data_IF_195751746799
#
_entry.id   IF_195751746799
#
_cell.length_a   1.000
_cell.length_b   1.000
_cell.length_c   1.000
_cell.angle_alpha   90.00
_cell.angle_beta   90.00
_cell.angle_gamma   90.00
#
_symmetry.space_group_name_H-M   'P 1'
#
loop_
_entity.id
_entity.type
_entity.pdbx_description
1 polymer ?
#
# COMPACT_ATOMS: atom_id res chain seq x y z
N UNK A 1 -40.54 25.04 2.52
CA UNK A 1 -39.06 25.50 2.57
C UNK A 1 -38.40 24.83 3.58
N UNK A 2 -37.64 23.78 3.58
CA UNK A 2 -36.84 23.84 4.95
C UNK A 2 -35.50 23.22 4.16
N UNK A 3 -34.54 24.38 4.29
CA UNK A 3 -33.27 24.03 3.93
C UNK A 3 -32.64 23.37 4.76
N UNK A 4 -32.33 22.44 4.59
CA UNK A 4 -31.71 21.79 4.43
C UNK A 4 -29.91 21.20 4.90
N UNK A 5 -29.40 22.04 6.26
CA UNK A 5 -28.24 22.35 6.00
C UNK A 5 -27.51 21.13 6.13
N UNK A 6 -26.90 20.87 4.91
CA UNK A 6 -25.54 20.04 4.83
C UNK A 6 -24.80 19.88 6.09
N UNK A 7 -24.79 19.16 7.16
CA UNK A 7 -23.88 19.41 8.25
C UNK A 7 -22.44 18.67 7.93
N UNK A 8 -21.78 19.40 6.96
CA UNK A 8 -20.16 19.42 6.58
C UNK A 8 -19.57 18.45 8.42
N UNK A 9 -19.64 17.29 8.54
CA UNK A 9 -19.02 17.09 9.90
C UNK A 9 -17.77 17.40 10.22
N UNK A 10 -17.20 18.38 10.59
CA UNK A 10 -16.04 18.81 11.70
C UNK A 10 -14.98 17.36 11.92
N UNK A 11 -13.80 17.23 11.89
CA UNK A 11 -13.06 16.44 11.68
C UNK A 11 -12.62 16.21 13.30
N UNK A 12 -12.84 15.31 14.11
CA UNK A 12 -12.75 15.02 15.75
C UNK A 12 -11.31 15.82 16.25
N UNK A 13 -11.80 16.20 17.41
CA UNK A 13 -10.31 16.63 17.49
C UNK A 13 -9.16 16.02 18.08
N UNK A 14 -7.88 15.90 17.12
CA UNK A 14 -6.56 14.93 16.91
C UNK A 14 -7.07 13.83 15.64
N UNK A 15 -7.67 14.31 15.26
CA UNK A 15 -7.75 13.33 13.78
C UNK A 15 -6.54 14.36 12.57
N UNK A 16 -5.62 13.66 12.41
CA UNK A 16 -4.66 14.19 10.92
C UNK A 16 -5.30 13.69 9.59
N UNK A 17 -5.94 14.38 8.65
CA UNK A 17 -6.73 14.25 7.91
C UNK A 17 -6.55 13.90 6.72
N UNK A 18 -4.71 14.09 6.34
CA UNK A 18 -3.68 13.72 5.43
C UNK A 18 -3.27 11.80 5.50
N UNK A 19 -3.58 11.58 6.76
CA UNK A 19 -3.48 10.06 6.88
C UNK A 19 -4.34 9.04 6.61
N UNK A 20 -5.81 9.62 7.03
CA UNK A 20 -7.11 9.19 5.94
C UNK A 20 -6.89 9.61 4.71
N UNK A 21 -7.04 10.62 4.10
CA UNK A 21 -6.60 10.73 2.74
C UNK A 21 -5.51 9.83 1.67
N UNK A 22 -4.25 9.58 2.38
CA UNK A 22 -3.16 8.66 1.85
C UNK A 22 -3.53 7.48 1.99
N UNK A 23 -4.09 7.16 3.05
CA UNK A 23 -4.60 6.20 2.79
C UNK A 23 -5.92 5.20 1.77
N UNK A 24 -6.96 6.19 1.59
CA UNK A 24 -7.61 5.92 0.34
C UNK A 24 -6.89 7.02 -0.79
N UNK A 25 -6.43 7.54 -0.56
CA UNK A 25 -5.57 7.59 -1.92
C UNK A 25 -4.95 6.92 -2.83
N UNK A 26 -4.83 6.03 -1.79
CA UNK A 26 -3.54 4.51 -2.15
C UNK A 26 -4.86 3.43 -2.88
N UNK A 27 -6.03 3.82 -2.17
CA UNK A 27 -6.72 2.64 -2.47
C UNK A 27 -7.65 2.85 -3.44
N UNK A 28 -7.76 4.43 -3.81
CA UNK A 28 -8.42 5.04 -5.14
C UNK A 28 -7.79 4.37 -5.95
N UNK A 29 -6.45 4.51 -6.28
CA UNK A 29 -5.64 4.15 -7.62
C UNK A 29 -5.11 2.19 -7.86
N UNK A 30 -5.62 1.73 -6.69
CA UNK A 30 -5.47 0.51 -6.64
C UNK A 30 -6.84 -0.27 -7.16
N UNK A 31 -8.08 0.72 -7.08
CA UNK A 31 -9.56 0.29 -7.68
C UNK A 31 -9.39 0.74 -9.56
N UNK A 32 -8.36 1.57 -9.78
CA UNK A 32 -8.12 1.86 -11.01
C UNK A 32 -7.51 1.05 -11.68
N UNK A 33 -6.16 0.14 -11.10
CA UNK A 33 -5.56 -0.66 -11.52
C UNK A 33 -6.97 -2.34 -11.92
N UNK A 34 -7.81 -2.37 -11.13
CA UNK A 34 -8.70 -3.35 -10.66
C UNK A 34 -9.96 -3.02 -12.17
N UNK A 35 -9.51 -1.93 -12.65
CA UNK A 35 -10.71 -1.27 -13.53
C UNK A 35 -10.12 -1.67 -15.03
N UNK A 36 -8.67 -1.93 -15.08
CA UNK A 36 -7.95 -2.05 -16.24
C UNK A 36 -7.54 -0.44 -16.71
N UNK A 37 -7.99 -0.06 -16.56
CA UNK A 37 -7.47 1.47 -17.06
C UNK A 37 -6.20 1.69 -17.25
N UNK A 38 -4.88 1.08 -16.42
CA UNK A 38 -3.73 1.47 -16.88
C UNK A 38 -2.91 0.42 -17.77
N UNK A 39 -3.14 -0.45 -18.20
CA UNK A 39 -2.99 -0.90 -19.29
C UNK A 39 -3.23 -0.34 -20.45
N UNK A 40 -4.56 0.16 -20.96
CA UNK A 40 -5.07 0.57 -21.78
C UNK A 40 -3.94 1.61 -22.12
N UNK A 41 -3.43 2.70 -21.36
CA UNK A 41 -2.84 3.84 -21.36
C UNK A 41 -1.43 3.17 -22.53
N UNK A 42 -0.94 1.82 -22.01
CA UNK A 42 -0.29 1.34 -23.13
C UNK A 42 -0.36 1.20 -24.28
N UNK A 43 -1.31 1.14 -24.96
CA UNK A 43 -1.88 0.61 -26.11
C UNK A 43 -1.65 2.24 -26.97
N UNK A 44 -1.95 3.27 -26.27
CA UNK A 44 -2.04 4.37 -26.95
C UNK A 44 -0.49 5.12 -27.75
N UNK A 45 -0.94 4.77 -29.23
CA UNK A 45 0.56 5.48 -30.00
C UNK A 45 0.27 7.20 -29.67
N UNK A 46 0.99 7.20 -28.60
CA UNK A 46 1.21 8.67 -28.07
C UNK A 46 2.59 8.58 -27.05
N UNK A 47 3.52 9.09 -26.83
CA UNK A 47 4.63 8.99 -25.95
C UNK A 47 4.42 9.43 -24.03
N UNK A 48 3.35 10.59 -24.12
CA UNK A 48 2.72 11.06 -22.87
C UNK A 48 2.10 9.83 -22.19
N UNK A 49 1.20 9.21 -23.28
CA UNK A 49 0.15 8.35 -23.07
C UNK A 49 0.40 6.98 -22.00
N UNK A 50 1.99 6.50 -22.84
CA UNK A 50 2.94 5.30 -22.49
C UNK A 50 3.81 5.50 -21.37
N UNK A 51 4.26 6.91 -21.52
CA UNK A 51 4.70 7.11 -19.83
C UNK A 51 3.91 7.03 -18.49
N UNK A 52 2.64 7.56 -19.08
CA UNK A 52 1.60 7.56 -17.88
C UNK A 52 1.67 5.80 -17.63
N UNK A 53 0.97 5.41 -18.61
CA UNK A 53 1.16 3.75 -18.67
C UNK A 53 1.99 3.22 -17.78
N UNK A 54 3.12 3.00 -18.64
CA UNK A 54 4.71 2.64 -17.74
C UNK A 54 4.96 2.76 -16.42
N UNK A 55 4.48 3.88 -15.74
CA UNK A 55 4.67 4.71 -14.48
C UNK A 55 3.17 4.14 -13.20
N UNK A 56 2.15 3.51 -14.14
CA UNK A 56 0.74 2.70 -13.51
C UNK A 56 1.69 1.40 -13.77
N UNK A 57 2.42 0.91 -14.36
CA UNK A 57 2.64 -0.58 -14.30
C UNK A 57 3.90 -0.84 -13.49
N UNK A 58 3.88 -2.28 -12.52
CA UNK A 58 5.12 -2.53 -12.37
C UNK A 58 6.24 -2.67 -13.24
N UNK A 59 7.54 -2.45 -12.37
CA UNK A 59 8.68 -2.74 -13.30
C UNK A 59 9.26 -3.91 -13.56
N UNK A 60 10.01 -4.96 -14.54
CA UNK A 60 9.83 -5.82 -14.45
C UNK A 60 10.82 -6.38 -14.09
N UNK A 61 12.04 -5.73 -14.00
CA UNK A 61 12.54 -6.08 -12.31
C UNK A 61 13.47 -5.47 -11.75
N UNK A 62 15.07 -4.76 -12.29
CA UNK A 62 15.56 -3.97 -11.54
C UNK A 62 15.34 -2.45 -11.70
N UNK A 63 14.89 -1.74 -10.96
CA UNK A 63 14.75 -0.23 -11.11
C UNK A 63 12.85 0.07 -10.38
N UNK A 64 12.30 1.28 -10.35
CA UNK A 64 11.24 1.52 -9.65
C UNK A 64 10.53 2.53 -10.75
N UNK A 65 8.63 2.16 -10.79
CA UNK A 65 8.06 2.94 -11.28
C UNK A 65 6.91 3.32 -10.23
N UNK A 66 6.22 4.09 -10.67
CA UNK A 66 5.35 4.95 -9.32
C UNK A 66 4.60 4.17 -9.27
N UNK A 67 3.89 2.82 -9.78
CA UNK A 67 3.14 1.89 -9.32
C UNK A 67 3.81 0.73 -8.19
N UNK A 68 5.05 0.97 -8.14
CA UNK A 68 6.05 -0.29 -7.44
C UNK A 68 5.89 0.53 -5.66
N UNK A 69 5.22 1.84 -6.00
CA UNK A 69 4.78 2.59 -4.86
C UNK A 69 4.12 2.17 -3.94
N UNK A 70 2.95 1.76 -3.99
CA UNK A 70 1.38 1.72 -3.71
C UNK A 70 1.93 0.72 -2.21
N UNK A 71 2.55 -1.07 -2.78
CA UNK A 71 2.77 -1.43 -1.63
C UNK A 71 3.20 -0.78 -0.44
N UNK A 72 4.41 -0.30 -0.64
CA UNK A 72 4.97 0.77 0.42
C UNK A 72 3.94 1.57 1.46
N UNK A 73 3.73 2.55 0.29
CA UNK A 73 2.50 3.26 0.55
C UNK A 73 1.35 2.40 1.80
N UNK A 74 1.05 1.73 1.38
CA UNK A 74 -0.39 0.93 1.99
C UNK A 74 0.43 0.43 3.63
N UNK A 75 1.90 0.11 3.27
CA UNK A 75 2.14 -0.77 4.62
C UNK A 75 2.75 0.19 5.74
N UNK A 76 3.07 1.09 4.83
CA UNK A 76 3.38 2.50 5.76
C UNK A 76 2.25 3.54 6.67
N UNK A 77 0.99 3.30 5.57
CA UNK A 77 0.15 4.00 6.11
C UNK A 77 -0.42 3.48 7.35
N UNK A 78 -0.34 2.15 7.18
CA UNK A 78 -1.26 1.31 8.44
C UNK A 78 -0.69 1.41 9.61
N UNK A 79 1.05 1.58 9.51
CA UNK A 79 2.22 1.95 10.41
C UNK A 79 1.41 3.01 11.27
N UNK A 80 1.51 4.10 10.43
CA UNK A 80 0.90 5.40 10.88
C UNK A 80 -0.10 5.25 11.69
N UNK A 81 -1.34 4.54 11.12
CA UNK A 81 -2.41 4.39 12.09
C UNK A 81 -2.38 3.86 13.41
N UNK A 82 -1.47 3.19 13.41
CA UNK A 82 -1.30 2.33 14.91
C UNK A 82 -1.05 3.24 15.99
N UNK A 83 -0.40 4.44 15.78
CA UNK A 83 -0.53 5.27 17.38
C UNK A 83 -1.78 6.18 17.49
N UNK A 84 -2.12 6.68 16.45
CA UNK A 84 -3.37 7.04 16.75
C UNK A 84 -4.80 6.00 17.50
N UNK A 85 -4.76 4.77 16.60
CA UNK A 85 -5.79 3.97 17.13
C UNK A 85 -5.53 3.22 18.62
N UNK A 86 -4.32 3.18 18.70
CA UNK A 86 -3.67 2.87 20.20
C UNK A 86 -4.51 4.08 21.00
N UNK A 87 -4.16 5.18 21.30
CA UNK A 87 -3.98 6.55 22.06
C UNK A 87 -5.70 6.43 21.85
N UNK A 88 -6.54 6.34 20.94
CA UNK A 88 -8.01 6.23 20.71
C UNK A 88 -8.17 5.24 21.72
N UNK A 89 -8.03 3.84 21.76
CA UNK A 89 -8.62 2.81 23.05
C UNK A 89 -8.36 3.00 24.06
N UNK A 90 -7.18 3.63 24.48
CA UNK A 90 -6.45 4.29 25.85
C UNK A 90 -7.49 5.26 26.27
N UNK A 91 -7.50 6.03 25.49
CA UNK A 91 -8.59 6.89 25.88
C UNK A 91 -10.48 6.50 26.57
N UNK A 92 -10.74 5.27 25.58
CA UNK A 92 -12.17 4.92 25.94
C UNK A 92 -11.36 3.56 26.59
N UNK A 93 -10.55 3.74 27.75
CA UNK A 93 -10.48 2.77 29.05
C UNK A 93 -10.35 1.28 28.63
N UNK A 94 -10.05 1.42 27.05
CA UNK A 94 -9.51 -0.43 26.83
C UNK A 94 -8.00 -0.49 27.54
N UNK A 95 -8.11 -1.95 28.05
CA UNK A 95 -6.46 -2.46 29.32
C UNK A 95 -5.99 -2.51 27.91
N UNK A 96 -4.35 -2.55 28.41
CA UNK A 96 -3.40 -3.02 27.41
C UNK A 96 -4.02 -4.58 26.92
N UNK A 97 -4.04 -5.40 27.60
CA UNK A 97 -4.44 -7.00 27.16
C UNK A 97 -5.74 -6.97 26.00
N UNK A 98 -6.54 -5.94 25.96
CA UNK A 98 -8.06 -5.53 25.15
C UNK A 98 -7.05 -5.01 23.89
N UNK A 99 -6.49 -4.07 23.97
CA UNK A 99 -5.33 -3.98 23.02
C UNK A 99 -4.52 -4.60 22.44
N UNK A 100 -3.99 -5.57 22.73
CA UNK A 100 -3.24 -6.49 22.05
C UNK A 100 -4.11 -7.39 21.49
N UNK A 101 -4.91 -8.15 22.12
CA UNK A 101 -5.72 -9.30 21.59
C UNK A 101 -6.51 -8.84 20.03
N UNK A 102 -7.18 -7.45 20.57
CA UNK A 102 -7.51 -6.64 19.20
C UNK A 102 -6.53 -6.65 18.06
N UNK A 103 -5.17 -6.52 18.27
CA UNK A 103 -4.53 -6.03 17.00
C UNK A 103 -3.63 -7.95 16.95
N UNK A 104 -3.63 -8.79 17.20
CA UNK A 104 -3.64 -10.04 17.06
C UNK A 104 -4.93 -10.51 16.33
N UNK A 105 -5.92 -10.63 17.02
CA UNK A 105 -7.22 -10.53 16.18
C UNK A 105 -7.08 -9.88 14.83
N UNK A 106 -6.61 -8.80 14.85
CA UNK A 106 -6.80 -7.85 13.31
C UNK A 106 -5.47 -8.63 12.37
N UNK A 107 -4.37 -9.24 12.90
CA UNK A 107 -3.25 -9.83 12.06
C UNK A 107 -3.88 -10.91 11.55
N UNK A 108 -4.40 -11.84 12.31
CA UNK A 108 -5.31 -13.28 12.01
C UNK A 108 -6.17 -12.90 11.18
N UNK A 109 -7.11 -12.02 11.54
CA UNK A 109 -8.20 -11.64 10.01
C UNK A 109 -7.55 -11.24 8.62
N UNK A 110 -6.63 -10.41 8.59
CA UNK A 110 -5.55 -10.23 7.78
C UNK A 110 -5.07 -11.47 7.13
N UNK A 111 -4.58 -12.04 7.62
CA UNK A 111 -3.84 -13.38 7.38
C UNK A 111 -4.83 -13.84 6.51
N UNK A 112 -6.47 -14.27 7.25
CA UNK A 112 -6.75 -15.35 6.84
C UNK A 112 -8.16 -14.65 5.27
N UNK A 113 -7.97 -13.21 5.50
CA UNK A 113 -8.41 -13.13 4.19
C UNK A 113 -7.37 -12.75 3.29
N UNK A 114 -6.40 -12.94 3.22
CA UNK A 114 -5.03 -12.76 1.86
C UNK A 114 -5.00 -14.15 1.58
N UNK A 115 -4.92 -15.18 2.42
CA UNK A 115 -5.42 -16.61 2.06
C UNK A 115 -6.58 -16.85 1.56
N UNK A 116 -7.20 -16.76 1.82
CA UNK A 116 -8.74 -17.00 1.52
C UNK A 116 -8.57 -16.01 -0.46
N UNK A 117 -7.89 -15.66 -0.61
CA UNK A 117 -7.98 -14.73 -1.77
C UNK A 117 -6.61 -15.27 -2.75
N UNK A 118 -5.76 -16.42 -2.07
CA UNK A 118 -5.20 -16.96 -2.89
C UNK A 118 -5.88 -18.69 -2.88
N UNK A 119 -6.68 -19.10 -2.35
CA UNK A 119 -7.87 -19.85 -2.19
C UNK A 119 -8.89 -20.16 -2.90
N UNK A 120 -9.26 -18.85 -3.27
CA UNK A 120 -9.79 -18.32 -4.97
C UNK A 120 -9.68 -18.49 -5.91
N UNK A 121 -8.35 -18.17 -6.28
CA UNK A 121 -7.50 -17.48 -7.26
C UNK A 121 -6.80 -19.38 -7.66
N UNK A 122 -6.30 -19.83 -6.51
CA UNK A 122 -5.63 -21.27 -7.05
C UNK A 122 -6.62 -22.43 -7.47
N UNK A 123 -7.64 -22.51 -6.46
CA UNK A 123 -8.84 -23.51 -6.72
C UNK A 123 -8.53 -24.63 -6.00
N UNK A 124 -7.06 -24.71 -4.83
CA UNK A 124 -6.51 -25.36 -4.06
C UNK A 124 -5.93 -24.32 -2.77
N UNK A 125 -5.52 -25.37 -1.41
CA UNK A 125 -5.21 -24.07 -0.28
C UNK A 125 -3.44 -23.96 -0.94
N UNK A 126 -3.30 -22.75 -0.73
CA UNK A 126 -1.82 -22.41 -1.37
C UNK A 126 -1.47 -21.29 0.08
N UNK A 127 -0.28 -21.18 0.85
CA UNK A 127 -0.02 -20.31 1.61
C UNK A 127 1.13 -19.43 1.12
N UNK A 128 1.12 -18.20 0.93
CA UNK A 128 1.62 -17.65 0.13
C UNK A 128 1.51 -16.41 0.80
N UNK A 129 2.60 -15.34 0.61
CA UNK A 129 2.66 -13.99 1.50
C UNK A 129 2.86 -13.15 0.63
N UNK A 130 2.66 -13.35 -1.03
CA UNK A 130 2.81 -12.17 -1.68
C UNK A 130 1.98 -11.44 -1.55
N UNK A 131 0.44 -11.15 -1.55
CA UNK A 131 -0.10 -10.38 -1.24
C UNK A 131 -0.23 -9.33 -0.25
N UNK A 132 -1.16 -7.75 -0.29
CA UNK A 132 -0.82 -6.67 0.74
C UNK A 132 -1.43 -7.05 1.87
N UNK A 133 -2.42 -8.00 1.81
CA UNK A 133 -3.40 -8.58 3.38
C UNK A 133 -1.75 -10.09 3.91
N UNK A 134 -1.66 -10.41 3.24
CA UNK A 134 -1.14 -11.66 4.34
C UNK A 134 0.01 -10.81 5.05
N UNK A 135 1.28 -10.20 3.86
CA UNK A 135 2.49 -9.47 4.46
C UNK A 135 1.82 -8.16 5.45
N UNK A 136 0.37 -7.69 5.28
CA UNK A 136 0.17 -6.46 6.44
C UNK A 136 -0.07 -7.35 7.82
N UNK A 137 -0.93 -8.55 7.62
CA UNK A 137 -0.34 -9.66 8.97
C UNK A 137 0.52 -10.16 9.65
N UNK A 138 1.77 -9.69 9.17
CA UNK A 138 3.28 -9.87 9.92
C UNK A 138 3.73 -8.61 10.39
N UNK A 139 3.69 -7.71 9.19
CA UNK A 139 4.19 -6.58 9.19
C UNK A 139 3.28 -5.62 10.32
N UNK A 140 2.23 -5.52 10.12
CA UNK A 140 0.85 -5.00 11.32
C UNK A 140 1.35 -5.73 12.78
N UNK A 141 2.12 -6.60 13.05
CA UNK A 141 1.69 -7.20 14.40
C UNK A 141 3.32 -6.95 15.04
N UNK A 142 4.29 -7.41 14.17
CA UNK A 142 6.11 -6.71 14.52
C UNK A 142 5.62 -5.60 14.73
N UNK A 143 5.61 -4.45 13.76
CA UNK A 143 5.11 -3.04 14.25
C UNK A 143 4.57 -2.71 15.70
N UNK A 144 3.74 -3.40 15.36
CA UNK A 144 2.28 -3.45 16.67
C UNK A 144 3.19 -3.75 18.28
N UNK A 145 3.92 -4.84 18.19
CA UNK A 145 4.41 -5.11 19.47
C UNK A 145 5.77 -4.80 19.53
N UNK A 146 6.59 -3.85 18.92
CA UNK A 146 7.51 -3.08 19.25
C UNK A 146 7.53 -1.21 19.58
N UNK A 147 6.00 -1.16 19.15
CA UNK A 147 5.55 0.27 18.86
C UNK A 147 5.95 1.38 20.19
N UNK A 148 6.29 0.22 21.27
CA UNK A 148 6.25 1.41 22.62
C UNK A 148 7.78 1.59 22.95
N UNK A 149 8.77 0.73 21.99
CA UNK A 149 10.23 0.81 22.07
C UNK A 149 10.49 2.00 21.79
N UNK A 150 11.64 2.42 22.22
CA UNK A 150 12.57 3.93 21.73
C UNK A 150 12.36 4.26 19.96
N UNK A 151 12.85 5.12 19.37
CA UNK A 151 13.40 5.41 18.28
C UNK A 151 14.26 4.91 18.08
N UNK A 152 15.18 4.95 18.53
CA UNK A 152 16.55 4.47 18.53
C UNK A 152 16.59 2.70 17.88
N UNK A 153 15.92 2.31 19.09
CA UNK A 153 15.78 0.42 19.08
C UNK A 153 14.44 -0.09 17.86
N UNK A 154 13.55 0.92 17.29
CA UNK A 154 12.89 0.75 15.97
C UNK A 154 13.80 1.19 15.03
N UNK A 155 14.29 1.93 14.52
CA UNK A 155 14.97 2.15 13.79
C UNK A 155 16.66 1.03 13.29
N UNK A 156 17.19 1.01 14.43
CA UNK A 156 18.00 -0.29 14.65
C UNK A 156 17.53 -1.83 13.88
N UNK A 157 16.57 -2.15 14.49
CA UNK A 157 16.06 -2.92 14.54
C UNK A 157 15.60 -3.36 12.98
N UNK A 158 15.21 -2.34 11.99
CA UNK A 158 14.28 -2.03 10.92
C UNK A 158 15.90 -2.42 10.03
N UNK A 159 16.98 -1.77 10.23
CA UNK A 159 18.25 -1.36 9.89
C UNK A 159 18.66 -2.71 9.38
N UNK A 160 18.67 -3.59 10.64
CA UNK A 160 19.41 -4.93 10.85
C UNK A 160 18.45 -5.75 10.40
N UNK A 161 17.11 -5.77 10.07
CA UNK A 161 16.02 -6.59 9.35
C UNK A 161 17.03 -6.57 7.80
N UNK A 162 17.06 -5.23 7.47
CA UNK A 162 17.54 -5.46 6.14
C UNK A 162 18.47 -5.86 5.61
N UNK A 163 19.84 -5.58 6.47
CA UNK A 163 21.24 -6.11 6.20
C UNK A 163 20.87 -7.69 6.28
N UNK A 164 20.22 -8.09 7.64
CA UNK A 164 19.97 -9.35 7.62
C UNK A 164 20.01 -10.20 6.24
N UNK A 165 18.52 -10.00 5.65
CA UNK A 165 17.96 -10.05 4.29
C UNK A 165 18.77 -10.13 3.28
N UNK A 166 19.84 -8.76 3.11
CA UNK A 166 20.53 -8.57 2.13
C UNK A 166 21.44 -9.71 2.15
N UNK A 167 22.09 -10.12 3.25
CA UNK A 167 22.85 -11.18 3.63
C UNK A 167 22.94 -12.39 3.21
N UNK A 168 21.77 -12.54 3.75
CA UNK A 168 20.75 -14.09 3.63
C UNK A 168 20.56 -14.27 1.81
N UNK A 169 20.25 -13.30 1.31
CA UNK A 169 20.49 -13.28 -0.32
C UNK A 169 21.28 -13.50 -1.32
N UNK A 170 22.66 -12.89 -0.25
CA UNK A 170 23.96 -13.02 -0.94
C UNK A 170 24.71 -13.68 -0.85
N UNK A 171 24.43 -14.42 0.07
CA UNK A 171 25.75 -15.53 0.74
C UNK A 171 24.92 -17.38 0.61
N UNK A 172 23.58 -17.49 0.03
CA UNK A 172 22.69 -18.57 -0.06
C UNK A 172 23.19 -19.40 -0.73
N UNK A 173 23.58 -20.41 -0.28
CA UNK A 173 24.44 -21.37 -0.84
C UNK A 173 23.92 -22.37 -1.64
N UNK A 174 22.69 -22.74 -1.72
CA UNK A 174 22.06 -23.75 -2.86
C UNK A 174 21.85 -23.45 -4.08
N UNK A 175 22.71 -24.51 -4.64
CA UNK A 175 23.09 -24.44 -6.32
C UNK A 175 21.90 -24.16 -6.79
N UNK A 176 21.90 -23.41 -8.21
CA UNK A 176 20.61 -22.97 -8.70
C UNK A 176 19.79 -21.63 -8.15
N UNK A 177 20.04 -21.48 -6.78
CA UNK A 177 19.98 -20.26 -6.68
C UNK A 177 20.31 -19.27 -5.26
N UNK A 178 21.72 -19.56 -5.62
CA UNK A 178 22.93 -18.86 -5.27
C UNK A 178 23.23 -17.75 -6.02
N UNK A 179 22.12 -17.35 -7.24
CA UNK A 179 21.97 -15.47 -7.83
C UNK A 179 21.08 -15.02 -7.19
N UNK A 180 22.21 -14.06 -6.07
CA UNK A 180 21.11 -13.20 -4.75
C UNK A 180 19.59 -12.62 -6.05
N UNK A 181 20.34 -11.65 -7.18
CA UNK A 181 19.13 -10.40 -7.76
C UNK A 181 18.73 -11.13 -9.00
N UNK A 182 19.22 -12.71 -9.18
CA UNK A 182 18.25 -12.91 -10.68
C UNK A 182 17.01 -13.47 -10.46
N UNK A 183 16.05 -13.66 -11.39
CA UNK A 183 15.46 -13.76 -11.03
C UNK A 183 15.03 -15.57 -11.59
N UNK A 184 14.31 -15.69 -10.16
CA UNK A 184 14.19 -17.15 -10.26
C UNK A 184 15.46 -18.04 -9.85
N UNK A 185 16.33 -17.52 -9.60
CA UNK A 185 17.71 -18.41 -9.32
C UNK A 185 18.23 -17.50 -7.65
N UNK A 186 17.61 -17.31 -7.03
CA UNK A 186 17.46 -16.30 -5.54
C UNK A 186 16.85 -17.35 -4.71
N UNK A 187 17.77 -16.91 -3.30
CA UNK A 187 16.94 -17.27 -1.88
C UNK A 187 15.19 -17.29 -2.04
N UNK A 188 14.66 -16.42 -2.56
CA UNK A 188 13.45 -15.68 -2.51
C UNK A 188 12.74 -17.16 -3.26
N UNK A 189 12.97 -17.23 -4.83
CA UNK A 189 12.15 -18.11 -5.58
C UNK A 189 13.00 -19.65 -4.93
N UNK A 190 13.58 -20.18 -4.07
CA UNK A 190 13.87 -21.30 -3.48
C UNK A 190 13.10 -21.33 -2.15
N UNK A 191 12.66 -20.32 -1.68
CA UNK A 191 11.83 -19.99 -0.14
C UNK A 191 10.28 -20.47 -0.75
N UNK A 192 10.05 -19.75 -1.76
CA UNK A 192 8.82 -19.70 -2.77
C UNK A 192 8.42 -21.66 -2.92
N UNK A 193 9.53 -22.12 -3.56
CA UNK A 193 9.24 -23.51 -4.22
C UNK A 193 9.37 -24.38 -2.70
N UNK A 194 9.75 -24.02 -2.12
CA UNK A 194 9.67 -24.87 -0.87
C UNK A 194 8.80 -24.84 -0.08
N UNK A 195 8.06 -23.73 0.20
CA UNK A 195 6.76 -23.34 0.42
C UNK A 195 5.46 -23.62 -0.26
N UNK A 196 5.78 -23.54 -1.66
CA UNK A 196 4.56 -23.44 -2.54
C UNK A 196 4.28 -25.19 -3.12
N UNK A 197 5.71 -25.97 -2.75
CA UNK A 197 5.78 -26.76 -3.45
C UNK A 197 5.62 -26.95 -5.14
N UNK A 198 6.10 -25.92 -6.09
CA UNK A 198 5.79 -25.65 -7.51
C UNK A 198 6.94 -25.42 -7.83
N UNK A 199 7.64 -25.51 -9.22
CA UNK A 199 9.51 -25.61 -10.10
C UNK A 199 9.26 -24.29 -10.23
N UNK A 200 7.82 -23.66 -10.08
CA UNK A 200 8.05 -22.34 -10.73
C UNK A 200 6.77 -21.82 -10.29
N UNK A 201 7.17 -20.93 -9.25
CA UNK A 201 7.23 -20.10 -8.09
C UNK A 201 6.59 -19.00 -9.14
N UNK A 202 5.95 -17.82 -8.26
CA UNK A 202 5.47 -16.18 -8.90
C UNK A 202 7.07 -15.42 -8.65
N UNK A 203 7.42 -15.05 -9.78
CA UNK A 203 8.30 -13.83 -9.43
C UNK A 203 9.06 -13.36 -8.15
N UNK A 204 6.98 -13.06 -7.53
CA UNK A 204 7.38 -12.03 -6.31
C UNK A 204 7.99 -13.69 -5.02
N UNK A 205 8.74 -12.61 -3.96
CA UNK A 205 9.29 -13.68 -3.08
C UNK A 205 7.88 -13.53 -1.75
N UNK A 206 7.82 -14.83 -1.23
CA UNK A 206 7.02 -14.66 0.07
C UNK A 206 7.95 -14.50 1.16
N UNK A 207 9.12 -14.47 1.29
CA UNK A 207 9.87 -13.64 2.22
C UNK A 207 9.87 -12.18 2.26
N UNK A 208 8.99 -11.10 1.28
CA UNK A 208 9.15 -9.52 1.16
C UNK A 208 8.22 -9.23 2.48
N UNK A 209 7.60 -9.76 3.77
CA UNK A 209 7.10 -9.54 4.23
C UNK A 209 8.36 -9.23 5.16
N UNK A 210 9.38 -9.73 5.28
CA UNK A 210 10.60 -9.39 6.39
C UNK A 210 11.05 -8.39 6.50
N UNK A 211 11.56 -7.69 4.64
CA UNK A 211 11.76 -6.81 4.57
C UNK A 211 11.17 -5.42 4.57
N UNK A 212 9.40 -5.30 4.41
CA UNK A 212 8.21 -4.67 4.14
C UNK A 212 8.06 -4.12 5.27
N UNK A 213 8.25 -5.07 6.58
CA UNK A 213 8.42 -4.63 8.02
C UNK A 213 8.94 -3.50 8.40
N UNK A 214 9.97 -2.83 7.53
CA UNK A 214 10.53 -1.98 7.99
C UNK A 214 9.60 -0.62 7.33
N UNK A 215 8.84 -0.83 6.33
CA UNK A 215 7.82 0.56 5.90
C UNK A 215 6.95 0.66 7.35
N UNK A 216 6.45 -0.58 7.44
CA UNK A 216 5.13 -0.44 8.31
C UNK A 216 5.90 0.23 9.87
N UNK A 217 7.11 -0.10 10.03
CA UNK A 217 7.64 0.03 11.41
C UNK A 217 8.26 1.77 11.70
N UNK A 218 8.31 2.40 10.14
CA UNK A 218 8.76 3.63 10.06
C UNK A 218 7.94 4.69 9.83
N UNK A 219 6.31 3.53 9.67
CA UNK A 219 5.10 4.42 9.44
C UNK A 219 4.65 4.54 10.77
N UNK A 220 5.05 3.87 12.28
CA UNK A 220 4.51 3.99 13.83
C UNK A 220 5.64 4.70 14.01
N UNK A 221 6.91 5.42 13.30
CA UNK A 221 7.78 6.81 13.58
C UNK A 221 7.12 7.61 13.09
N UNK A 222 6.43 8.26 12.27
CA UNK A 222 5.86 8.80 11.59
C UNK A 222 4.90 9.55 12.04
N UNK A 223 3.76 8.45 12.32
CA UNK A 223 2.50 8.56 13.40
C UNK A 223 2.88 9.46 14.96
N UNK A 224 4.07 8.66 15.47
CA UNK A 224 4.18 8.87 16.49
C UNK A 224 4.96 10.33 16.49
N UNK A 225 5.16 10.73 15.31
CA UNK A 225 5.76 11.89 14.79
C UNK A 225 4.80 13.03 14.63
N UNK A 226 3.56 12.77 14.12
CA UNK A 226 2.88 13.87 13.84
C UNK A 226 1.74 13.65 14.82
N UNK A 227 1.86 13.33 15.85
CA UNK A 227 0.80 13.03 17.29
C UNK A 227 1.81 13.62 18.34
N UNK A 228 3.03 14.42 17.95
CA UNK A 228 3.84 14.91 19.08
C UNK A 228 3.58 16.27 19.11
N UNK A 229 4.08 17.09 20.26
CA UNK A 229 3.85 18.44 20.10
C UNK A 229 4.59 19.65 19.72
N UNK A 230 5.61 18.57 18.63
CA UNK A 230 6.00 19.54 18.10
C UNK A 230 5.36 20.84 16.83
N UNK A 231 6.15 21.78 16.38
CA UNK A 231 5.39 22.63 15.41
C UNK A 231 5.34 21.57 13.77
N UNK A 232 4.38 22.43 13.58
CA UNK A 232 3.83 21.94 11.56
C UNK A 232 5.55 21.83 11.30
N UNK A 233 6.31 22.94 11.25
CA UNK A 233 7.34 23.14 10.27
C UNK A 233 8.73 22.15 11.45
N UNK A 234 8.39 21.78 12.50
CA UNK A 234 10.04 20.78 12.87
C UNK A 234 8.96 19.40 11.91
N UNK A 235 8.20 19.33 11.90
CA UNK A 235 7.34 17.86 11.29
C UNK A 235 7.86 17.79 10.32
N UNK A 236 7.23 18.64 9.61
CA UNK A 236 7.49 18.94 8.14
C UNK A 236 9.28 18.42 7.67
N UNK A 237 10.15 19.19 8.43
CA UNK A 237 11.58 19.52 8.60
C UNK A 237 12.01 17.97 8.67
N UNK A 238 11.92 17.34 9.78
CA UNK A 238 12.06 15.99 10.00
C UNK A 238 11.80 14.93 9.01
N UNK A 239 10.41 15.14 8.31
CA UNK A 239 10.06 13.96 7.49
C UNK A 239 10.47 14.29 6.13
N UNK A 240 11.14 15.80 5.59
CA UNK A 240 11.98 15.75 4.64
C UNK A 240 13.29 15.21 4.66
N UNK A 241 14.28 15.46 5.90
CA UNK A 241 15.21 14.74 6.42
C UNK A 241 15.01 13.29 6.09
N UNK A 242 14.32 12.47 6.94
CA UNK A 242 14.09 11.86 6.54
C UNK A 242 13.67 10.71 5.79
N UNK A 243 13.11 11.18 4.73
CA UNK A 243 12.40 10.98 2.97
C UNK A 243 13.45 10.92 2.32
N UNK A 244 14.48 12.25 1.97
CA UNK A 244 15.83 12.40 1.32
C UNK A 244 17.12 11.21 1.61
N UNK A 245 17.17 11.27 3.04
CA UNK A 245 17.88 10.33 3.46
C UNK A 245 17.89 8.71 3.00
N UNK A 246 16.34 8.62 2.78
CA UNK A 246 15.88 7.13 2.29
C UNK A 246 15.90 6.77 1.13
N UNK A 247 16.03 8.05 0.14
CA UNK A 247 16.15 8.09 -1.21
C UNK A 247 17.61 8.22 -1.24
N UNK A 248 18.43 9.17 -0.97
CA UNK A 248 19.64 9.01 -1.38
C UNK A 248 20.88 7.55 -0.84
N UNK A 249 20.09 7.09 0.29
CA UNK A 249 20.46 5.69 0.61
C UNK A 249 20.26 5.19 -0.64
N UNK A 250 19.29 4.67 -0.62
CA UNK A 250 18.37 3.65 -1.39
C UNK A 250 19.13 3.84 -2.94
N UNK A 251 18.63 5.03 -3.37
CA UNK A 251 19.43 4.82 -5.04
C UNK A 251 20.99 5.06 -4.71
N UNK A 252 21.58 5.09 -3.83
CA UNK A 252 23.17 5.24 -4.23
C UNK A 252 23.51 3.81 -4.06
N UNK A 253 22.86 2.52 -3.28
CA UNK A 253 22.76 1.76 -3.29
C UNK A 253 22.70 0.38 -4.78
N UNK A 254 22.36 1.45 -5.28
CA UNK A 254 21.78 0.71 -6.47
C UNK A 254 22.89 1.26 -7.75
N UNK A 255 22.68 2.47 -7.73
CA UNK A 255 23.83 3.42 -8.75
C UNK A 255 25.51 2.80 -8.64
N UNK A 256 25.60 2.45 -7.30
CA UNK A 256 27.21 2.07 -6.92
C UNK A 256 26.88 0.32 -6.91
N UNK A 257 25.98 -0.02 -7.44
CA UNK A 257 25.72 -1.79 -7.69
C UNK A 257 26.18 -2.88 -6.36
N UNK A 258 25.72 -2.14 -5.35
CA UNK A 258 26.09 -2.79 -3.95
C UNK A 258 24.93 -3.73 -3.78
N UNK A 259 23.35 -3.39 -4.18
CA UNK A 259 22.10 -3.17 -3.99
C UNK A 259 21.40 -3.40 -5.08
N UNK A 260 21.00 -4.15 -5.90
CA UNK A 260 19.71 -3.26 -6.90
C UNK A 260 18.76 -2.93 -6.66
N UNK A 261 17.58 -2.20 -6.78
CA UNK A 261 16.66 -1.98 -6.43
C UNK A 261 15.27 -3.17 -7.27
N UNK A 262 14.92 -3.65 -6.49
CA UNK A 262 13.95 -5.09 -6.99
C UNK A 262 13.14 -5.35 -5.70
N UNK A 263 11.71 -4.31 -6.70
CA UNK A 263 10.30 -4.50 -5.75
C UNK A 263 10.01 -6.75 -5.86
N UNK A 264 10.00 -6.95 -6.41
CA UNK A 264 9.69 -8.60 -6.13
C UNK A 264 10.33 -9.62 -5.29
N UNK A 265 11.46 -8.59 -4.87
CA UNK A 265 12.21 -9.65 -3.67
C UNK A 265 12.78 -8.59 -2.65
N UNK A 266 12.05 -7.42 -2.41
CA UNK A 266 12.14 -6.62 -1.45
C UNK A 266 13.14 -6.25 -1.23
N UNK A 267 14.47 -5.66 -2.27
CA UNK A 267 15.98 -5.52 -1.66
C UNK A 267 15.56 -4.21 -0.80
N UNK A 268 16.89 -4.25 0.24
CA UNK A 268 17.20 -3.09 1.17
C UNK A 268 17.09 -2.16 0.28
N UNK A 269 17.86 -2.06 -1.12
CA UNK A 269 18.07 -0.70 -2.00
C UNK A 269 16.29 0.03 -2.14
N UNK A 270 15.33 -0.99 -2.21
CA UNK A 270 13.82 -1.21 -2.98
C UNK A 270 13.28 -0.28 -1.58
N UNK A 271 13.61 -1.30 -0.26
CA UNK A 271 12.94 -1.06 1.20
C UNK A 271 13.18 0.68 1.03
N UNK A 272 14.26 1.00 0.95
CA UNK A 272 14.89 2.27 1.71
C UNK A 272 14.60 3.27 0.98
N UNK A 273 13.98 2.91 -0.57
CA UNK A 273 14.52 3.89 -1.62
C UNK A 273 12.43 4.31 -1.40
N UNK A 274 11.91 3.39 -1.42
CA UNK A 274 10.08 2.89 -1.72
C UNK A 274 10.14 4.13 -0.35
N UNK A 275 10.66 4.00 0.61
CA UNK A 275 10.24 4.61 1.83
C UNK A 275 10.59 5.73 2.37
N UNK A 276 11.56 5.91 1.47
CA UNK A 276 11.80 7.25 1.50
C UNK A 276 11.09 8.42 0.36
N UNK A 277 10.08 7.62 -0.85
CA UNK A 277 9.42 8.12 -1.66
C UNK A 277 7.95 8.34 -0.51
N UNK A 278 7.81 7.29 -0.07
CA UNK A 278 6.34 7.05 0.85
C UNK A 278 6.55 8.14 2.14
N UNK A 279 7.28 8.23 2.95
CA UNK A 279 7.73 9.90 4.15
C UNK A 279 7.43 10.74 3.03
N UNK A 280 8.45 10.86 1.76
CA UNK A 280 7.65 12.48 1.12
C UNK A 280 5.88 12.30 1.05
N UNK A 281 5.54 11.96 0.58
CA UNK A 281 4.50 11.48 -0.08
C UNK A 281 3.57 12.22 1.27
N UNK A 282 3.96 11.21 2.19
CA UNK A 282 3.14 11.45 3.59
C UNK A 282 3.45 13.31 3.78
N UNK A 283 4.57 13.70 4.14
CA UNK A 283 4.89 14.86 4.69
C UNK A 283 4.35 16.19 3.17
N UNK A 284 4.43 15.91 2.29
CA UNK A 284 3.33 16.65 1.83
C UNK A 284 1.71 16.60 1.40
N UNK A 285 1.30 15.46 1.66
CA UNK A 285 -0.04 15.19 2.29
C UNK A 285 -0.18 15.93 3.28
N UNK A 286 0.65 16.28 4.22
CA UNK A 286 0.57 16.88 5.61
C UNK A 286 0.49 18.01 5.63
N UNK A 287 1.10 18.55 4.53
CA UNK A 287 1.76 20.41 4.26
C UNK A 287 0.37 20.66 3.55
N UNK A 288 -0.38 19.61 2.96
CA UNK A 288 -1.44 20.29 1.66
C UNK A 288 -2.18 20.44 2.68
N UNK A 289 -2.75 19.67 3.20
CA UNK A 289 -4.11 19.26 4.03
C UNK A 289 -4.49 19.75 4.96
N UNK A 290 -3.30 19.15 6.27
CA UNK A 290 -3.05 19.95 7.55
C UNK A 290 -2.67 21.03 8.04
N UNK A 291 -1.52 21.33 6.97
CA UNK A 291 -0.90 22.58 7.70
C UNK A 291 -1.80 24.17 6.86
N UNK A 292 -1.51 23.44 5.41
CA UNK A 292 -2.15 24.67 4.54
C UNK A 292 -3.48 24.67 4.36
N UNK A 293 -4.36 23.62 4.74
CA UNK A 293 -5.79 23.48 4.05
C UNK A 293 -6.40 23.59 2.88
N UNK A 294 -5.24 23.37 1.69
CA UNK A 294 -5.16 23.74 0.43
C UNK A 294 -6.62 22.84 -0.38
N UNK A 295 -6.34 21.25 0.15
CA UNK A 295 -7.28 20.59 -0.60
C UNK A 295 -7.81 19.61 0.34
N UNK A 296 -8.39 20.42 1.11
CA UNK A 296 -9.54 19.90 2.20
C UNK A 296 -11.08 18.89 1.49
N UNK A 297 -11.73 19.69 0.86
CA UNK A 297 -12.42 19.27 -0.40
C UNK A 297 -12.12 18.19 -1.13
N UNK A 298 -11.21 18.23 -1.58
CA UNK A 298 -10.82 17.51 -2.73
C UNK A 298 -10.29 16.01 -1.80
N UNK A 299 -9.54 16.59 -0.81
CA UNK A 299 -9.19 14.97 -0.13
C UNK A 299 -10.59 14.23 0.29
N UNK A 300 -11.79 14.55 0.57
CA UNK A 300 -13.01 14.13 0.95
C UNK A 300 -13.23 12.94 -0.03
N UNK A 301 -13.55 13.08 -1.08
CA UNK A 301 -13.05 11.73 -2.59
C UNK A 301 -12.51 11.19 -2.21
N UNK A 302 -11.25 11.04 -1.79
CA UNK A 302 -10.21 9.88 -1.30
C UNK A 302 -10.74 9.43 0.01
N UNK A 303 -10.72 9.93 1.19
CA UNK A 303 -11.19 9.74 2.32
C UNK A 303 -12.72 8.61 2.52
N UNK A 304 -13.64 9.11 1.43
CA UNK A 304 -14.62 7.78 1.46
C UNK A 304 -13.79 7.02 0.81
N UNK A 305 -13.31 6.73 -0.36
CA UNK A 305 -12.35 5.31 -0.04
C UNK A 305 -12.15 4.59 0.96
N UNK A 306 -10.96 5.40 1.36
CA UNK A 306 -10.46 5.04 2.46
C UNK A 306 -10.99 4.54 3.81
N UNK A 307 -11.94 4.75 3.88
CA UNK A 307 -13.25 4.47 4.89
C UNK A 307 -13.96 2.86 5.39
N UNK A 308 -13.24 2.43 3.88
CA UNK A 308 -13.90 0.89 3.55
C UNK A 308 -12.98 0.14 3.34
N UNK A 309 -11.63 0.09 3.32
CA UNK A 309 -10.53 0.04 2.25
C UNK A 309 -10.25 -1.68 1.98
N UNK A 310 -10.64 -1.94 3.54
CA UNK A 310 -10.59 -3.42 3.43
C UNK A 310 -11.66 -4.18 2.62
N UNK A 311 -13.03 -3.64 2.84
CA UNK A 311 -14.13 -4.33 1.45
C UNK A 311 -14.08 -4.30 0.37
N UNK A 312 -13.61 -2.35 -0.16
CA UNK A 312 -13.12 -2.42 -1.79
C UNK A 312 -11.61 -3.36 -2.29
N UNK A 313 -10.87 -3.46 -1.37
CA UNK A 313 -9.46 -4.23 -1.45
C UNK A 313 -10.04 -5.55 -1.60
N UNK A 314 -11.25 -6.18 -0.93
CA UNK A 314 -11.33 -8.20 -1.15
C UNK A 314 -12.27 -7.60 -1.94
N UNK A 315 -13.13 -7.05 -2.31
CA UNK A 315 -14.16 -6.49 -3.33
C UNK A 315 -13.45 -6.92 -4.70
N UNK A 316 -12.67 -5.65 -5.39
CA UNK A 316 -12.60 -6.01 -6.58
C UNK A 316 -11.43 -7.30 -7.13
N UNK A 317 -10.29 -7.93 -5.70
CA UNK A 317 -9.68 -9.32 -5.84
C UNK A 317 -10.71 -10.17 -6.14
N UNK A 318 -11.96 -10.48 -6.34
CA UNK A 318 -13.10 -11.69 -5.83
C UNK A 318 -13.37 -11.18 -7.27
N UNK A 319 -12.89 -10.33 -8.17
CA UNK A 319 -13.46 -10.19 -9.68
C UNK A 319 -14.43 -9.17 -9.63
N UNK A 320 -15.22 -9.08 -8.91
CA UNK A 320 -16.48 -7.96 -9.01
C UNK A 320 -16.33 -6.26 -10.03
N UNK A 321 -14.85 -6.08 -9.89
CA UNK A 321 -14.62 -4.92 -11.34
C UNK A 321 -14.84 -5.74 -12.86
N UNK A 322 -15.15 -6.89 -12.76
CA UNK A 322 -15.08 -7.95 -14.13
C UNK A 322 -16.87 -7.43 -13.99
N UNK A 323 -17.24 -7.94 -13.12
CA UNK A 323 -18.76 -7.91 -13.42
C UNK A 323 -19.24 -6.30 -13.58
N UNK A 324 -19.14 -5.53 -12.99
CA UNK A 324 -19.30 -3.90 -13.32
C UNK A 324 -19.17 -3.34 -14.50
N UNK A 325 -17.65 -4.16 -15.06
CA UNK A 325 -17.38 -3.88 -16.48
C UNK A 325 -18.25 -4.83 -17.71
N UNK A 326 -18.55 -5.96 -17.32
CA UNK A 326 -19.83 -6.53 -17.61
C UNK A 326 -20.92 -5.78 -18.52
N UNK A 327 -21.25 -4.87 -17.00
CA UNK A 327 -22.99 -4.10 -17.01
C UNK A 327 -22.44 -2.83 -18.44
N UNK A 328 -21.10 -2.17 -17.74
CA UNK A 328 -20.80 -0.96 -18.22
C UNK A 328 -20.49 -1.20 -19.97
N UNK A 329 -20.08 -2.31 -20.64
CA UNK A 329 -19.16 -2.41 -21.43
C UNK A 329 -20.46 -2.37 -22.83
N UNK A 330 -21.69 -2.74 -22.51
CA UNK A 330 -22.97 -2.25 -23.79
C UNK A 330 -23.05 -1.13 -23.81
N UNK A 331 -23.40 -0.49 -22.87
CA UNK A 331 -23.48 1.04 -22.95
C UNK A 331 -22.53 1.30 -23.17
N UNK A 332 -21.32 1.78 -23.20
CA UNK A 332 -20.03 2.27 -23.56
C UNK A 332 -20.16 1.94 -24.89
N UNK A 333 -20.08 0.97 -25.26
CA UNK A 333 -19.88 0.45 -26.40
C UNK A 333 -20.92 0.78 -27.60
N UNK A 334 -22.10 0.73 -26.90
CA UNK A 334 -23.00 1.69 -27.59
C UNK A 334 -23.22 3.18 -28.42
N UNK A 335 -22.27 4.04 -26.88
CA UNK A 335 -22.49 5.49 -26.89
C UNK A 335 -21.13 5.51 -27.91
N UNK A 336 -20.27 5.32 -27.17
CA UNK A 336 -18.50 5.41 -27.81
C UNK A 336 -18.06 4.82 -28.74
N UNK A 337 -18.48 3.76 -29.33
CA UNK A 337 -17.69 2.77 -30.40
C UNK A 337 -17.39 3.73 -31.61
N UNK A 338 -18.15 4.42 -31.91
CA UNK A 338 -17.60 5.51 -32.93
C UNK A 338 -16.40 6.09 -32.88
N UNK A 339 -15.76 6.31 -31.68
CA UNK A 339 -15.01 7.07 -31.44
C UNK A 339 -13.49 6.13 -31.31
N UNK A 340 -13.38 4.67 -31.99
CA UNK A 340 -12.30 3.99 -31.70
C UNK A 340 -12.43 2.87 -30.17
N UNK A 341 -11.69 2.22 -30.62
CA UNK A 341 -11.74 1.23 -29.42
C UNK A 341 -10.74 1.71 -28.26
N UNK A 342 -9.75 2.63 -28.39
CA UNK A 342 -9.17 2.97 -27.21
C UNK A 342 -10.10 3.81 -26.48
N UNK A 343 -10.43 4.77 -27.22
CA UNK A 343 -11.65 5.39 -26.48
C UNK A 343 -12.44 4.83 -25.80
N UNK A 344 -13.31 3.84 -26.57
CA UNK A 344 -13.72 2.91 -25.98
C UNK A 344 -13.54 2.16 -24.26
N UNK A 345 -12.47 1.69 -24.46
CA UNK A 345 -12.12 0.74 -23.44
C UNK A 345 -11.64 2.17 -22.25
N UNK A 346 -11.23 2.84 -22.66
CA UNK A 346 -10.79 3.77 -22.08
C UNK A 346 -12.08 4.84 -20.81
N UNK A 347 -12.91 4.69 -21.95
CA UNK A 347 -14.23 5.16 -20.82
C UNK A 347 -14.89 4.47 -20.33
N UNK A 348 -14.85 3.47 -20.70
CA UNK A 348 -15.14 2.05 -19.85
C UNK A 348 -14.75 1.98 -18.62
N UNK A 349 -13.25 1.92 -18.78
CA UNK A 349 -11.90 2.04 -17.62
C UNK A 349 -12.42 2.63 -16.28
N UNK A 350 -12.93 4.16 -16.70
CA UNK A 350 -13.45 5.13 -15.77
C UNK A 350 -14.96 4.86 -15.77
N UNK A 351 -15.39 4.65 -16.43
CA UNK A 351 -17.02 4.65 -16.21
C UNK A 351 -16.74 2.98 -15.04
N UNK A 352 -16.61 1.83 -14.93
CA UNK A 352 -15.58 1.01 -13.69
C UNK A 352 -15.03 1.19 -12.70
N UNK A 353 -14.07 2.44 -12.63
CA UNK A 353 -13.48 3.06 -11.77
C UNK A 353 -14.35 4.24 -10.65
N UNK A 354 -15.12 4.72 -11.28
CA UNK A 354 -16.04 5.55 -11.10
C UNK A 354 -17.00 4.71 -10.15
N UNK A 355 -17.48 3.64 -10.71
CA UNK A 355 -18.30 2.38 -10.41
C UNK A 355 -18.12 2.03 -9.11
N UNK A 356 -16.82 1.47 -8.70
CA UNK A 356 -15.69 1.01 -7.58
C UNK A 356 -16.33 2.39 -6.46
N UNK A 357 -15.42 3.29 -7.03
CA UNK A 357 -15.62 4.40 -6.20
C UNK A 357 -17.33 4.84 -5.64
N UNK A 358 -18.10 5.07 -6.36
CA UNK A 358 -19.69 4.88 -6.17
C UNK A 358 -20.07 4.13 -4.84
N UNK A 359 -19.69 2.86 -4.59
CA UNK A 359 -19.98 1.82 -3.90
C UNK A 359 -19.41 2.24 -2.67
N UNK A 360 -18.02 2.66 -2.71
CA UNK A 360 -17.50 3.24 -1.19
C UNK A 360 -18.26 4.54 -1.13
N UNK A 361 -19.32 5.03 -1.75
CA UNK A 361 -19.65 7.07 -1.48
C UNK A 361 -20.56 6.00 -1.07
N UNK A 362 -21.81 5.58 -1.72
CA UNK A 362 -22.97 4.29 -0.82
C UNK A 362 -22.79 4.12 0.42
N UNK A 363 -21.85 3.39 0.69
CA UNK A 363 -21.32 2.68 2.19
C UNK A 363 -21.44 4.00 2.90
N UNK A 364 -20.33 4.99 2.36
CA UNK A 364 -20.43 5.92 3.36
C UNK A 364 -21.37 6.61 3.85
N UNK A 365 -22.29 7.03 2.68
CA UNK A 365 -23.46 7.37 3.11
C UNK A 365 -24.61 7.29 4.02
N UNK A 366 -24.40 5.24 3.88
CA UNK A 366 -25.09 4.53 4.76
C UNK A 366 -24.95 3.88 6.11
N UNK A 367 -23.41 4.59 6.29
CA UNK A 367 -22.66 5.04 7.94
C UNK A 367 -22.28 3.68 7.65
N UNK A 368 -22.39 2.58 6.57
CA UNK A 368 -21.88 1.15 6.98
C UNK A 368 -20.28 1.43 6.64
N UNK A 369 -19.22 0.72 7.64
CA UNK A 369 -17.91 0.94 7.65
C UNK A 369 -17.25 -0.87 8.15
N UNK A 370 -16.99 -1.71 7.19
CA UNK A 370 -16.78 -2.82 7.35
C UNK A 370 -14.58 -2.64 7.79
N UNK A 371 -14.55 -2.90 9.43
CA UNK A 371 -13.62 -3.19 9.81
C UNK A 371 -13.39 -4.07 10.00
N UNK A 372 -11.78 -4.79 9.92
CA UNK A 372 -10.96 -5.53 10.86
C UNK A 372 -10.80 -5.00 11.98
#
# INVERSE_FOLDING_TARGET
MNSNSKTTSSPLPGRVTSVDFFRGFTMFLLAGEAAHLYSTFLKYDSGFMQFIGNQLEHHEWNGLHFWDLIQPFFMFIVGVAIPFAVANRIKKGDSNRKITMHAIKRSFLLLFFGWALYFIEADHLVFRFQNVLTQLSVTYLVAFLIRNKSFRFQLIFTLVILLLIDLAYRFFPVEGFNHPWVNFENLGAWFNNKIEGVDKASTWATLNFVSTTAHTVWGVLCGKLLMSDKTAKQKIQILIIAGVAGLVIGYSLDLLNITPIIKKIATSSFVLASGGWTILALCFSYWLIDVKKLFTRGAWFFIVVGMNCIFIYIFFHIGSANLIREIVDPFSKLLFSWAGALTFETITGLAVWGGLWYICYWLFENKIFIKI
#
